data_IF_436381212505
#
_entry.id   IF_436381212505
#
_cell.length_a   1.000
_cell.length_b   1.000
_cell.length_c   1.000
_cell.angle_alpha   90.00
_cell.angle_beta   90.00
_cell.angle_gamma   90.00
#
_symmetry.space_group_name_H-M   'P 1'
#
loop_
_entity.id
_entity.type
_entity.pdbx_description
1 polymer ?
#
# COMPACT_ATOMS: atom_id res chain seq x y z
N UNK A 1 16.64 2.72 -17.47
CA UNK A 1 15.86 1.76 -16.65
C UNK A 1 15.06 1.44 -18.06
N UNK A 2 14.86 -0.11 -17.77
CA UNK A 2 13.83 -0.93 -18.82
C UNK A 2 12.22 -0.53 -18.35
N UNK A 3 11.67 0.11 -17.39
CA UNK A 3 10.65 -0.29 -16.83
C UNK A 3 10.93 1.18 -15.11
N UNK A 4 9.81 0.79 -15.02
CA UNK A 4 8.96 1.37 -13.80
C UNK A 4 7.80 0.73 -13.23
N UNK A 5 7.90 -0.10 -11.79
CA UNK A 5 6.58 -0.41 -11.25
C UNK A 5 6.19 0.55 -10.06
N UNK A 6 4.72 0.95 -10.62
CA UNK A 6 4.12 1.28 -9.79
C UNK A 6 3.54 0.77 -8.50
N UNK A 7 4.09 0.64 -7.04
CA UNK A 7 4.01 0.11 -6.06
C UNK A 7 2.75 -0.13 -5.36
N UNK A 8 1.79 1.34 -5.96
CA UNK A 8 0.40 1.80 -4.87
C UNK A 8 -0.20 2.69 -5.96
N UNK A 9 -1.46 2.36 -6.69
CA UNK A 9 -2.39 2.82 -7.37
C UNK A 9 -3.43 2.29 -6.91
N UNK A 10 -4.90 3.01 -7.45
CA UNK A 10 -6.07 2.52 -7.07
C UNK A 10 -6.83 3.10 -8.57
N UNK A 11 -7.94 2.62 -8.79
CA UNK A 11 -8.77 2.71 -10.17
C UNK A 11 -10.12 2.12 -9.63
N UNK A 12 -11.32 2.73 -9.92
CA UNK A 12 -12.61 2.67 -9.55
C UNK A 12 -13.49 3.15 -10.06
N UNK A 13 -15.11 2.25 -10.11
CA UNK A 13 -15.96 3.24 -10.81
C UNK A 13 -16.73 3.87 -9.48
N UNK A 14 -17.34 4.75 -9.46
CA UNK A 14 -17.81 5.99 -8.29
C UNK A 14 -19.01 4.55 -7.79
N UNK A 15 -19.40 4.45 -8.87
CA UNK A 15 -20.97 3.09 -7.95
C UNK A 15 -20.58 2.52 -7.39
N UNK A 16 -19.31 1.75 -7.20
CA UNK A 16 -18.94 0.77 -6.07
C UNK A 16 -17.96 1.23 -5.02
N UNK A 17 -18.04 2.48 -4.46
CA UNK A 17 -17.19 3.27 -3.35
C UNK A 17 -18.32 3.68 -2.63
N UNK A 18 -18.57 3.09 -1.61
CA UNK A 18 -19.43 3.96 -0.75
C UNK A 18 -19.23 5.06 0.00
N UNK A 19 -17.95 5.30 0.31
CA UNK A 19 -17.43 6.80 0.70
C UNK A 19 -17.28 8.13 -0.75
N UNK A 20 -17.52 7.58 -2.04
CA UNK A 20 -17.49 8.38 -2.95
C UNK A 20 -19.38 8.72 -3.16
N UNK A 21 -19.97 8.17 -3.13
CA UNK A 21 -21.59 7.68 -2.76
C UNK A 21 -22.21 9.18 -1.95
N UNK A 22 -21.81 8.64 -0.60
CA UNK A 22 -22.45 9.38 0.23
C UNK A 22 -21.98 10.77 0.03
N UNK A 23 -22.77 11.34 1.35
CA UNK A 23 -21.97 12.85 2.07
C UNK A 23 -20.75 13.05 2.10
N UNK A 24 -19.89 14.33 1.82
CA UNK A 24 -18.70 14.17 2.03
C UNK A 24 -18.63 14.46 3.14
N UNK A 25 -17.19 13.76 3.73
CA UNK A 25 -16.56 13.21 4.93
C UNK A 25 -15.43 13.79 4.94
N UNK A 26 -14.87 14.51 5.98
CA UNK A 26 -13.54 14.68 6.34
C UNK A 26 -12.70 13.85 6.13
N UNK A 27 -11.72 13.87 5.35
CA UNK A 27 -10.62 12.41 4.91
C UNK A 27 -8.93 13.00 5.24
N UNK A 28 -8.26 12.81 5.58
CA UNK A 28 -6.77 12.78 5.40
C UNK A 28 -6.38 13.81 4.37
N UNK A 29 -6.59 13.07 2.88
CA UNK A 29 -6.29 13.97 2.27
C UNK A 29 -6.94 15.15 1.37
N UNK A 30 -7.63 15.73 2.31
CA UNK A 30 -8.64 16.89 2.43
C UNK A 30 -9.62 16.90 1.63
N UNK A 31 -10.38 18.43 0.76
CA UNK A 31 -11.54 17.65 -0.48
C UNK A 31 -10.99 17.07 -1.03
N UNK A 32 -12.64 16.11 -1.47
CA UNK A 32 -11.98 14.97 -2.46
C UNK A 32 -13.15 15.48 -3.64
N UNK A 33 -13.63 16.39 -3.76
CA UNK A 33 -14.91 16.53 -4.74
C UNK A 33 -14.45 16.03 -5.98
N UNK A 34 -13.16 16.22 -6.60
CA UNK A 34 -12.56 15.82 -8.08
C UNK A 34 -12.63 14.22 -8.14
N UNK A 35 -12.25 13.28 -7.12
CA UNK A 35 -12.19 12.21 -7.41
C UNK A 35 -13.95 11.34 -7.01
N UNK A 36 -14.73 12.20 -7.05
CA UNK A 36 -15.94 11.73 -7.12
C UNK A 36 -17.03 11.35 -8.46
N UNK A 37 -16.09 10.71 -8.96
CA UNK A 37 -16.16 10.08 -10.39
C UNK A 37 -15.60 8.96 -10.91
N UNK A 38 -16.02 8.28 -12.12
CA UNK A 38 -14.94 7.07 -12.42
C UNK A 38 -13.51 7.74 -12.41
N UNK A 39 -12.95 6.83 -12.05
CA UNK A 39 -11.07 6.56 -12.74
C UNK A 39 -10.84 5.07 -12.92
N UNK A 40 -10.64 5.00 -14.24
CA UNK A 40 -10.84 3.99 -14.84
C UNK A 40 -9.23 3.76 -15.41
N UNK A 41 -8.81 1.91 -15.80
CA UNK A 41 -7.80 1.77 -15.64
C UNK A 41 -6.70 2.81 -17.14
N UNK A 42 -7.45 3.38 -18.36
CA UNK A 42 -7.41 3.72 -19.16
C UNK A 42 -7.26 5.50 -18.83
N UNK A 43 -7.65 5.97 -18.08
CA UNK A 43 -6.91 7.26 -17.23
C UNK A 43 -5.83 7.33 -16.32
N UNK A 44 -6.03 5.86 -15.57
CA UNK A 44 -4.36 5.72 -15.35
C UNK A 44 -2.91 5.72 -15.95
N UNK A 45 -3.36 4.76 -17.20
CA UNK A 45 -2.51 4.62 -18.22
C UNK A 45 -1.85 5.74 -18.93
N UNK A 46 -3.00 7.20 -18.97
CA UNK A 46 -2.97 7.55 -19.46
C UNK A 46 -1.79 8.89 -18.56
N UNK A 47 -2.29 8.54 -17.41
CA UNK A 47 -1.13 9.47 -16.55
C UNK A 47 0.15 9.02 -16.09
N UNK A 48 0.58 7.58 -16.16
CA UNK A 48 1.52 6.90 -15.80
C UNK A 48 2.73 6.32 -17.14
N UNK A 49 1.86 6.24 -18.06
CA UNK A 49 2.48 5.67 -18.97
C UNK A 49 3.78 6.48 -19.50
N UNK A 50 3.69 7.99 -19.55
CA UNK A 50 4.37 8.90 -20.10
C UNK A 50 5.48 9.10 -19.00
N UNK A 51 5.64 8.89 -17.58
CA UNK A 51 6.52 8.49 -16.83
C UNK A 51 7.22 7.00 -16.97
N UNK A 52 7.11 6.32 -17.96
CA UNK A 52 7.45 4.96 -18.62
C UNK A 52 7.12 3.76 -17.35
N UNK A 53 5.92 3.82 -16.38
CA UNK A 53 5.61 3.05 -15.86
C UNK A 53 5.43 1.76 -16.70
N UNK A 54 5.88 0.42 -16.40
CA UNK A 54 5.60 -0.51 -17.16
C UNK A 54 4.65 -2.02 -16.52
N UNK A 55 4.28 -1.71 -14.92
CA UNK A 55 3.85 -2.58 -14.07
C UNK A 55 3.33 -1.53 -13.39
N UNK A 56 2.10 -2.46 -12.54
CA UNK A 56 1.76 -1.90 -11.46
C UNK A 56 1.34 -2.28 -9.88
N UNK A 57 0.67 -2.09 -8.82
CA UNK A 57 0.45 -2.55 -7.76
C UNK A 57 -1.26 -2.32 -7.26
N UNK A 58 -2.16 -2.65 -8.04
CA UNK A 58 -3.30 -2.22 -7.10
C UNK A 58 -3.45 -2.24 -5.43
N UNK A 59 -3.87 -1.09 -4.91
CA UNK A 59 -4.43 -1.19 -3.37
C UNK A 59 -5.98 -1.41 -3.21
N UNK A 60 -6.42 -1.75 -2.91
CA UNK A 60 -8.07 -2.02 -2.33
C UNK A 60 -8.15 -0.08 -2.12
N UNK A 61 -9.38 -0.14 -2.82
CA UNK A 61 -9.84 1.56 -2.70
C UNK A 61 -11.15 0.98 -1.50
N UNK A 62 -11.51 0.39 -0.54
CA UNK A 62 -12.42 0.82 0.61
C UNK A 62 -14.11 0.80 -0.68
N UNK A 63 -13.93 -0.32 -1.40
CA UNK A 63 -15.26 -1.34 -1.83
C UNK A 63 -16.45 -1.36 -0.73
N UNK A 64 -17.33 -1.69 -0.65
CA UNK A 64 -18.23 -2.36 0.19
C UNK A 64 -17.39 -3.65 1.34
N UNK A 65 -17.04 -4.11 2.07
CA UNK A 65 -16.82 -5.31 2.78
C UNK A 65 -16.74 -6.25 2.18
N UNK A 66 -18.58 -6.35 2.22
CA UNK A 66 -18.58 -8.00 1.62
C UNK A 66 -18.67 -8.06 0.31
N UNK A 67 -18.24 -7.07 -0.25
CA UNK A 67 -17.60 -7.33 -1.96
C UNK A 67 -16.07 -7.17 -2.17
N UNK A 68 -15.61 -7.76 -1.33
CA UNK A 68 -14.20 -7.18 -1.79
C UNK A 68 -13.30 -8.17 -2.66
N UNK A 69 -13.82 -9.45 -3.13
CA UNK A 69 -13.62 -10.47 -3.81
C UNK A 69 -13.61 -9.73 -5.43
N UNK A 70 -15.24 -8.91 -5.66
CA UNK A 70 -15.38 -8.51 -6.97
C UNK A 70 -14.70 -7.23 -7.04
N UNK A 71 -14.32 -6.37 -6.09
CA UNK A 71 -12.77 -5.51 -5.95
C UNK A 71 -12.21 -6.21 -7.18
N UNK A 72 -11.49 -7.14 -6.62
CA UNK A 72 -10.27 -7.96 -7.26
C UNK A 72 -10.42 -8.28 -8.16
N UNK A 73 -11.54 -9.07 -8.76
CA UNK A 73 -12.01 -9.01 -10.14
C UNK A 73 -12.29 -8.48 -11.13
N UNK A 74 -12.58 -6.88 -10.68
CA UNK A 74 -12.95 -5.74 -11.20
C UNK A 74 -11.37 -5.57 -11.94
N UNK A 75 -10.37 -5.56 -11.58
CA UNK A 75 -9.00 -4.76 -11.59
C UNK A 75 -8.31 -5.95 -12.12
N UNK A 76 -8.48 -7.39 -12.48
CA UNK A 76 -8.00 -8.40 -12.77
C UNK A 76 -8.28 -8.37 -14.26
N UNK A 77 -10.20 -8.03 -14.52
CA UNK A 77 -10.57 -7.93 -16.02
C UNK A 77 -9.98 -6.43 -16.45
N UNK A 78 -10.18 -5.51 -15.74
CA UNK A 78 -8.95 -3.89 -16.05
C UNK A 78 -7.75 -4.43 -16.66
N UNK A 79 -6.61 -5.17 -15.95
CA UNK A 79 -5.89 -5.45 -16.20
C UNK A 79 -5.41 -6.04 -17.65
N UNK A 80 -6.60 -7.17 -17.43
CA UNK A 80 -6.74 -8.19 -19.22
C UNK A 80 -6.99 -7.57 -20.39
N UNK A 81 -7.82 -6.45 -20.25
CA UNK A 81 -8.86 -5.52 -21.33
C UNK A 81 -7.56 -4.52 -21.45
N UNK A 82 -6.87 -4.51 -20.56
CA UNK A 82 -6.24 -3.05 -21.16
C UNK A 82 -4.39 -3.39 -21.73
N UNK A 83 -4.20 -4.89 -21.36
CA UNK A 83 -2.67 -5.56 -21.41
C UNK A 83 -1.50 -5.34 -20.56
N UNK A 84 -1.99 -4.63 -19.39
CA UNK A 84 -1.41 -4.29 -18.79
C UNK A 84 -1.07 -4.81 -17.32
N UNK A 85 0.34 -5.85 -16.91
CA UNK A 85 0.31 -6.20 -15.56
C UNK A 85 -0.09 -5.58 -14.55
N UNK A 86 -1.04 -6.37 -13.66
CA UNK A 86 -1.11 -5.81 -12.49
C UNK A 86 -1.14 -6.74 -11.60
N UNK A 87 -0.25 -6.45 -10.30
CA UNK A 87 -0.40 -7.19 -9.23
C UNK A 87 -1.85 -6.62 -8.13
N UNK A 88 -2.42 -7.25 -7.15
CA UNK A 88 -3.72 -6.70 -6.73
C UNK A 88 -3.36 -7.20 -5.56
N UNK A 89 -3.34 -6.17 -4.20
CA UNK A 89 -3.46 -5.97 -3.06
C UNK A 89 -5.09 -5.60 -2.70
N UNK A 90 -5.92 -6.91 -2.07
CA UNK A 90 -6.97 -7.05 -2.23
C UNK A 90 -7.83 -6.61 -0.69
N UNK A 91 -8.98 -6.50 -0.37
CA UNK A 91 -9.45 -6.10 1.50
C UNK A 91 -9.70 -7.32 1.25
N UNK A 92 -9.34 -7.96 3.13
CA UNK A 92 -10.20 -9.03 3.60
C UNK A 92 -9.91 -8.65 5.38
N UNK A 93 -10.97 -8.82 5.77
CA UNK A 93 -11.58 -8.44 7.77
C UNK A 93 -10.37 -9.59 8.60
N UNK A 94 -9.44 -8.93 8.28
CA UNK A 94 -8.74 -9.64 9.89
C UNK A 94 -8.68 -10.05 10.80
N UNK A 95 -10.28 -9.03 11.17
CA UNK A 95 -10.49 -9.34 12.70
C UNK A 95 -11.98 -10.27 12.66
N UNK A 96 -11.96 -11.15 11.84
CA UNK A 96 -12.81 -11.78 11.39
C UNK A 96 -12.42 -13.04 12.28
N UNK A 97 -13.43 -13.83 12.89
CA UNK A 97 -13.46 -15.11 14.15
C UNK A 97 -12.62 -16.15 12.66
N UNK A 98 -12.75 -15.92 11.93
CA UNK A 98 -11.50 -17.08 10.60
C UNK A 98 -11.75 -16.28 9.22
N UNK A 99 -10.70 -15.89 8.97
CA UNK A 99 -10.24 -14.97 7.75
C UNK A 99 -10.27 -16.12 6.48
N UNK A 100 -9.56 -17.71 6.66
CA UNK A 100 -9.52 -18.69 5.52
C UNK A 100 -10.43 -18.39 4.19
N UNK A 101 -11.93 -18.62 4.73
CA UNK A 101 -12.77 -18.16 3.72
C UNK A 101 -12.85 -17.30 3.02
N UNK A 102 -12.57 -15.77 3.37
CA UNK A 102 -11.90 -14.79 2.40
C UNK A 102 -10.75 -14.97 2.13
N UNK A 103 -9.77 -15.58 2.61
CA UNK A 103 -8.18 -16.11 1.96
C UNK A 103 -8.58 -17.10 0.42
N UNK A 104 -9.31 -18.18 0.60
CA UNK A 104 -9.82 -18.90 -0.53
C UNK A 104 -10.60 -18.46 -1.53
N UNK A 105 -11.49 -17.61 -1.62
CA UNK A 105 -11.98 -16.12 -2.48
C UNK A 105 -11.02 -15.63 -3.20
N UNK A 106 -10.53 -14.90 -2.63
CA UNK A 106 -9.22 -14.03 -3.16
C UNK A 106 -8.03 -15.20 -3.68
N UNK A 107 -7.86 -16.23 -3.35
CA UNK A 107 -6.72 -17.17 -3.77
C UNK A 107 -7.32 -17.72 -5.22
N UNK A 108 -8.59 -17.27 -5.81
CA UNK A 108 -9.03 -17.83 -6.92
C UNK A 108 -8.52 -16.94 -8.19
N UNK A 109 -8.25 -15.43 -7.89
CA UNK A 109 -7.24 -14.76 -8.27
C UNK A 109 -6.00 -14.62 -8.44
N UNK A 110 -5.77 -15.27 -9.51
CA UNK A 110 -4.11 -15.54 -9.19
C UNK A 110 -3.12 -14.32 -9.34
N UNK A 111 -3.99 -12.87 -9.59
CA UNK A 111 -3.13 -11.63 -9.27
C UNK A 111 -3.37 -10.90 -7.79
N UNK A 112 -4.03 -11.68 -7.02
CA UNK A 112 -3.83 -11.41 -6.10
C UNK A 112 -2.28 -11.99 -4.82
N UNK A 113 -1.46 -10.47 -4.71
CA UNK A 113 0.12 -10.56 -4.27
C UNK A 113 -0.20 -10.21 -2.71
N UNK A 114 -1.24 -10.10 -2.06
CA UNK A 114 -1.07 -9.25 -0.78
C UNK A 114 -2.69 -9.13 0.17
N UNK A 115 -2.84 -8.27 0.93
CA UNK A 115 -3.84 -8.17 1.93
C UNK A 115 -3.93 -6.90 2.75
N UNK A 116 -4.61 -5.89 2.52
CA UNK A 116 -4.71 -4.42 3.30
C UNK A 116 -5.74 -4.41 3.88
N UNK A 117 -5.87 -4.72 5.45
CA UNK A 117 -7.02 -3.96 6.35
C UNK A 117 -6.39 -2.55 6.77
N UNK A 118 -7.05 -1.63 6.79
CA UNK A 118 -6.45 -0.15 7.12
C UNK A 118 -6.57 -0.33 9.14
N UNK A 119 -5.21 -0.33 9.71
CA UNK A 119 -5.33 -0.31 10.87
C UNK A 119 -4.87 1.28 11.90
N UNK A 120 -5.00 2.48 10.79
CA UNK A 120 -4.09 3.62 11.49
C UNK A 120 -5.76 4.15 12.32
N UNK A 121 -4.98 4.93 13.59
CA UNK A 121 -5.37 5.40 14.53
C UNK A 121 -4.40 6.76 14.83
N UNK A 122 -5.71 7.27 15.22
CA UNK A 122 -4.96 9.35 15.59
C UNK A 122 -5.87 10.02 16.49
N UNK A 123 -5.10 10.27 17.28
CA UNK A 123 -6.15 11.02 18.67
C UNK A 123 -6.77 12.28 17.52
N UNK A 124 -6.25 12.64 16.54
CA UNK A 124 -6.97 13.86 15.79
C UNK A 124 -8.21 12.42 14.72
N UNK A 125 -9.57 13.02 15.00
CA UNK A 125 -10.88 12.27 14.19
C UNK A 125 -10.51 12.18 12.62
N UNK A 126 -10.13 13.51 12.31
CA UNK A 126 -9.75 13.17 10.63
C UNK A 126 -8.68 12.04 10.51
N UNK A 127 -7.82 11.83 11.02
CA UNK A 127 -6.58 11.25 10.37
C UNK A 127 -7.14 9.23 11.39
N UNK A 128 -7.95 9.47 11.91
CA UNK A 128 -8.74 8.16 12.37
C UNK A 128 -9.40 7.27 11.38
N UNK A 129 -8.75 5.87 11.43
CA UNK A 129 -9.68 4.76 10.77
C UNK A 129 -9.79 3.69 11.57
N UNK A 130 -9.01 3.66 12.17
CA UNK A 130 -9.40 2.57 13.21
C UNK A 130 -10.30 2.70 14.46
N UNK A 131 -11.08 1.31 14.54
CA UNK A 131 -12.42 1.84 15.51
C UNK A 131 -12.07 1.93 16.99
N UNK A 132 -10.40 1.61 17.17
CA UNK A 132 -9.42 1.71 18.51
C UNK A 132 -8.25 1.78 18.52
N UNK A 133 -7.31 2.36 19.35
CA UNK A 133 -5.57 2.56 19.21
C UNK A 133 -5.00 1.53 19.04
N UNK A 134 -5.33 0.39 19.77
CA UNK A 134 -4.74 -0.93 20.13
C UNK A 134 -4.78 -2.61 18.74
N UNK A 135 -5.66 -1.75 17.88
CA UNK A 135 -5.99 -3.20 16.72
C UNK A 135 -4.95 -3.86 16.42
N UNK A 136 -3.59 -3.44 16.38
CA UNK A 136 -2.40 -3.69 16.07
C UNK A 136 -2.40 -5.19 16.79
N UNK A 137 -2.32 -5.25 18.02
CA UNK A 137 -2.37 -5.89 19.08
C UNK A 137 -3.92 -7.31 19.21
N UNK A 138 -4.71 -6.90 18.54
CA UNK A 138 -5.69 -7.97 18.66
C UNK A 138 -5.40 -9.02 18.28
N UNK A 139 -5.21 -10.06 19.27
CA UNK A 139 -4.84 -11.27 18.96
C UNK A 139 -5.22 -12.18 17.83
N UNK A 140 -6.78 -12.00 17.55
CA UNK A 140 -7.76 -12.31 16.15
C UNK A 140 -6.75 -12.12 15.02
N UNK A 141 -6.43 -10.43 14.87
CA UNK A 141 -5.63 -9.81 13.89
C UNK A 141 -4.40 -10.58 13.43
N UNK A 142 -3.73 -10.85 14.74
CA UNK A 142 -2.47 -11.27 14.59
C UNK A 142 -2.48 -13.13 14.05
N UNK A 143 -3.70 -13.81 14.55
CA UNK A 143 -3.94 -15.05 14.25
C UNK A 143 -4.15 -15.08 12.45
N UNK A 144 -5.05 -14.14 12.29
CA UNK A 144 -5.41 -13.97 11.26
C UNK A 144 -4.15 -13.72 9.74
N UNK A 145 -3.44 -12.67 10.12
CA UNK A 145 -2.20 -12.56 9.53
C UNK A 145 -1.39 -13.44 9.83
N UNK A 146 -1.21 -14.32 10.15
CA UNK A 146 -0.42 -15.27 10.37
C UNK A 146 -0.90 -16.03 8.81
N UNK A 147 -2.00 -16.55 8.93
CA UNK A 147 -2.41 -17.38 7.96
C UNK A 147 -2.29 -16.70 6.71
N UNK A 148 -2.00 -15.67 6.64
CA UNK A 148 -1.54 -14.93 5.04
C UNK A 148 0.15 -15.74 4.06
N UNK A 149 0.53 -16.35 5.07
CA UNK A 149 2.08 -17.28 4.77
C UNK A 149 1.49 -18.61 4.14
N UNK A 150 0.53 -19.30 4.82
CA UNK A 150 -0.13 -20.27 3.65
C UNK A 150 -0.72 -19.94 2.23
N UNK A 151 -0.95 -19.30 2.29
CA UNK A 151 -1.18 -18.01 0.71
C UNK A 151 -0.05 -17.53 0.23
N UNK A 152 1.13 -17.51 0.42
CA UNK A 152 1.97 -16.62 0.16
C UNK A 152 1.64 -14.80 -0.03
N UNK A 153 0.61 -14.76 0.56
CA UNK A 153 -0.01 -13.23 0.53
C UNK A 153 0.86 -12.15 1.29
N UNK A 154 1.50 -11.14 0.89
CA UNK A 154 1.79 -9.54 1.76
C UNK A 154 0.47 -9.34 2.49
N UNK A 155 0.97 -8.52 3.92
CA UNK A 155 0.44 -7.79 4.70
C UNK A 155 0.82 -6.17 4.66
N UNK A 156 -0.01 -5.32 3.69
CA UNK A 156 -0.12 -3.87 3.60
C UNK A 156 -0.63 -2.88 4.54
N UNK A 157 0.44 -2.91 5.49
CA UNK A 157 0.44 -2.05 6.94
C UNK A 157 0.38 -0.67 6.71
N UNK A 158 -0.83 -0.17 6.94
CA UNK A 158 -0.93 1.45 7.37
C UNK A 158 -1.08 1.76 8.76
N UNK A 159 -0.30 2.20 9.57
CA UNK A 159 0.29 2.27 10.99
C UNK A 159 0.34 4.08 11.14
N UNK A 160 0.47 4.95 12.07
CA UNK A 160 1.13 6.12 12.24
C UNK A 160 2.41 5.83 13.16
N UNK A 161 2.90 6.82 13.77
CA UNK A 161 4.19 6.07 14.22
C UNK A 161 3.90 6.08 15.67
N UNK A 162 2.99 6.23 16.97
CA UNK A 162 2.79 5.54 17.67
C UNK A 162 2.81 4.20 17.72
N UNK A 163 1.81 3.77 16.42
CA UNK A 163 1.13 1.97 16.54
C UNK A 163 2.17 1.32 16.10
N UNK A 164 3.72 2.36 15.57
CA UNK A 164 5.03 0.89 14.92
C UNK A 164 6.05 -0.12 16.24
N UNK A 165 5.67 0.51 17.26
CA UNK A 165 6.26 -0.31 18.29
C UNK A 165 5.48 -1.81 18.08
N UNK A 166 4.10 -1.71 18.41
CA UNK A 166 3.02 -3.21 18.28
C UNK A 166 3.38 -3.35 17.01
N UNK A 167 3.49 -2.61 15.45
CA UNK A 167 3.06 -3.21 14.08
C UNK A 167 4.55 -4.43 14.85
N UNK A 168 6.16 -3.39 14.98
CA UNK A 168 7.37 -4.35 14.67
C UNK A 168 6.98 -5.40 15.39
N UNK A 169 6.26 -5.19 16.56
CA UNK A 169 5.99 -7.07 17.69
C UNK A 169 5.08 -8.06 16.56
N UNK A 170 3.84 -7.52 15.85
CA UNK A 170 3.37 -8.10 14.91
C UNK A 170 4.12 -8.82 13.78
N UNK A 171 5.12 -7.77 13.07
CA UNK A 171 5.70 -8.52 12.11
C UNK A 171 6.81 -9.68 12.35
N UNK A 172 7.53 -9.50 13.73
CA UNK A 172 8.24 -10.00 14.49
C UNK A 172 7.57 -11.59 14.90
N UNK A 173 6.38 -11.74 14.87
CA UNK A 173 5.22 -12.74 15.05
C UNK A 173 4.99 -13.52 13.84
N UNK A 174 5.29 -13.05 13.23
CA UNK A 174 4.76 -13.78 11.37
C UNK A 174 5.38 -13.38 10.80
N UNK A 175 6.60 -13.71 11.26
CA UNK A 175 8.34 -14.14 10.22
C UNK A 175 8.03 -14.14 8.43
N UNK A 176 7.27 -15.50 8.47
CA UNK A 176 7.00 -15.78 7.36
C UNK A 176 6.06 -15.37 5.99
N UNK A 177 5.04 -13.94 6.59
CA UNK A 177 4.61 -13.07 6.02
C UNK A 177 5.59 -11.64 5.69
N UNK A 178 5.44 -11.20 4.92
CA UNK A 178 6.03 -9.47 4.51
C UNK A 178 5.10 -8.96 4.78
N UNK A 179 5.83 -7.85 5.07
CA UNK A 179 4.98 -6.64 5.69
C UNK A 179 5.19 -5.47 4.63
N UNK A 180 3.93 -4.92 4.70
CA UNK A 180 4.97 -3.79 3.09
C UNK A 180 4.69 -2.29 4.22
N UNK A 181 4.83 -1.65 4.46
CA UNK A 181 4.73 -0.57 5.18
C UNK A 181 4.10 0.59 4.09
N UNK A 182 2.51 1.23 4.73
CA UNK A 182 2.16 1.71 3.87
C UNK A 182 2.68 3.53 3.99
N UNK A 183 2.96 4.46 2.76
CA UNK A 183 3.35 5.63 2.63
C UNK A 183 4.48 5.72 3.85
N UNK A 184 5.46 5.44 3.86
CA UNK A 184 6.84 5.49 4.78
C UNK A 184 6.07 6.01 6.15
N UNK A 185 5.10 4.69 6.83
CA UNK A 185 4.15 5.64 7.73
C UNK A 185 4.12 6.62 8.22
N UNK A 186 3.57 6.88 7.05
CA UNK A 186 2.90 8.43 7.29
C UNK A 186 3.15 9.61 8.08
N UNK A 187 3.81 10.21 7.92
CA UNK A 187 4.69 11.12 8.73
C UNK A 187 3.99 12.39 8.68
N UNK A 188 2.94 12.70 9.68
CA UNK A 188 2.11 13.51 9.73
C UNK A 188 2.20 15.11 10.60
N UNK A 189 3.39 14.73 11.58
CA UNK A 189 3.76 15.79 12.62
C UNK A 189 5.48 16.08 12.00
N UNK A 190 5.82 17.18 11.11
CA UNK A 190 6.96 17.92 10.80
C UNK A 190 7.25 18.64 12.00
N UNK A 191 7.23 18.69 13.27
CA UNK A 191 7.81 19.32 14.13
C UNK A 191 8.82 18.55 14.17
N UNK A 192 9.97 18.51 15.41
CA UNK A 192 11.31 18.07 15.67
C UNK A 192 10.92 16.93 16.17
N UNK A 193 10.09 17.01 17.30
CA UNK A 193 9.32 15.50 18.31
C UNK A 193 8.56 14.75 17.25
N UNK A 194 7.77 15.17 16.69
CA UNK A 194 7.49 14.51 15.56
C UNK A 194 7.83 13.69 14.65
N UNK A 195 8.86 14.32 14.07
CA UNK A 195 9.95 13.62 13.03
C UNK A 195 10.69 13.00 13.92
N UNK A 196 11.48 13.12 14.94
CA UNK A 196 12.00 12.22 16.25
C UNK A 196 11.20 10.57 16.12
N UNK A 197 9.93 10.90 16.41
CA UNK A 197 9.20 9.64 17.37
C UNK A 197 8.99 8.57 16.00
N UNK A 198 8.43 9.43 14.73
CA UNK A 198 8.48 8.62 13.69
C UNK A 198 9.64 8.29 12.74
N UNK A 199 10.88 8.45 13.01
CA UNK A 199 12.23 7.95 12.86
C UNK A 199 12.44 6.73 13.87
N UNK A 200 12.15 7.13 14.69
CA UNK A 200 12.25 5.95 15.48
C UNK A 200 11.34 4.75 15.71
N UNK A 201 10.14 4.79 15.22
CA UNK A 201 9.45 4.22 15.05
C UNK A 201 9.49 2.99 13.67
N UNK A 202 10.31 4.04 12.45
CA UNK A 202 10.23 3.36 11.14
C UNK A 202 11.60 2.45 11.58
N UNK A 203 12.78 2.88 12.76
CA UNK A 203 13.67 2.13 12.81
C UNK A 203 13.24 1.15 13.82
N UNK A 204 12.35 0.71 14.48
CA UNK A 204 12.06 -0.80 15.14
C UNK A 204 11.18 -1.44 13.93
N UNK A 205 10.29 -1.01 13.08
CA UNK A 205 9.84 -1.91 12.03
C UNK A 205 11.23 -2.09 10.65
N UNK A 206 12.04 -1.06 10.72
CA UNK A 206 13.31 -1.29 9.59
C UNK A 206 14.13 -2.87 10.31
N UNK A 207 14.29 -2.69 11.50
CA UNK A 207 15.21 -3.94 12.44
C UNK A 207 14.23 -5.15 11.98
N UNK A 208 12.88 -5.11 11.71
CA UNK A 208 11.90 -6.58 11.05
C UNK A 208 12.89 -7.15 9.55
N UNK A 209 13.20 -7.95 9.24
CA UNK A 209 13.80 -8.51 8.26
C UNK A 209 12.78 -8.80 7.05
N UNK A 210 11.48 -8.98 7.62
CA UNK A 210 10.18 -9.69 6.95
C UNK A 210 9.39 -7.89 6.44
N UNK A 211 9.98 -7.08 6.65
CA UNK A 211 9.53 -5.61 6.50
C UNK A 211 9.96 -4.50 4.95
N UNK A 212 9.26 -4.47 4.61
CA UNK A 212 9.84 -3.23 3.17
C UNK A 212 8.58 -2.00 3.27
N UNK A 213 9.00 -0.87 2.95
CA UNK A 213 8.56 0.09 3.01
C UNK A 213 8.00 0.90 2.13
N UNK A 214 6.72 1.70 1.40
CA UNK A 214 6.34 2.05 0.32
C UNK A 214 6.45 3.39 0.45
N UNK A 215 7.35 4.18 -0.35
CA UNK A 215 7.61 5.36 -0.50
C UNK A 215 6.45 6.41 -1.80
N UNK A 216 5.22 5.84 -0.97
CA UNK A 216 3.74 6.47 -1.87
C UNK A 216 3.52 7.58 -0.81
N UNK A 217 2.48 8.09 -1.07
CA UNK A 217 1.38 9.27 -0.42
C UNK A 217 2.15 10.00 0.09
N UNK A 218 3.20 10.22 -0.26
CA UNK A 218 3.99 11.30 0.59
C UNK A 218 3.47 12.87 1.05
N UNK A 219 2.89 13.10 -0.22
CA UNK A 219 1.80 14.81 -0.06
C UNK A 219 0.89 14.63 0.67
N UNK A 220 0.43 13.92 1.24
CA UNK A 220 -1.25 13.55 1.67
C UNK A 220 -1.26 14.59 2.84
N UNK A 221 -0.52 14.93 3.55
CA UNK A 221 -0.44 15.50 4.83
C UNK A 221 -0.60 17.23 4.62
N UNK A 222 0.57 17.38 3.73
CA UNK A 222 0.80 18.66 3.12
C UNK A 222 -0.59 18.88 1.98
N UNK A 223 -1.05 18.34 1.50
CA UNK A 223 -1.51 18.10 -0.39
C UNK A 223 -0.90 19.26 -1.22
N UNK A 224 0.42 18.60 -0.79
CA UNK A 224 1.32 19.42 -2.26
C UNK A 224 2.56 18.00 -2.57
N UNK A 225 2.85 18.00 -3.82
CA UNK A 225 4.01 18.02 -4.11
C UNK A 225 5.24 18.41 -3.79
N UNK A 226 5.47 18.32 -2.40
CA UNK A 226 6.70 19.09 -1.87
C UNK A 226 8.01 18.22 -1.93
N UNK A 227 8.98 19.04 -3.13
CA UNK A 227 10.41 18.33 -3.32
C UNK A 227 10.88 17.85 -1.21
N UNK A 228 11.39 19.24 -0.72
CA UNK A 228 11.91 18.85 -0.02
C UNK A 228 11.24 18.17 1.43
N UNK A 229 9.67 17.72 1.51
CA UNK A 229 9.52 17.12 2.42
C UNK A 229 9.62 15.53 1.66
N UNK A 230 9.43 15.45 0.63
CA UNK A 230 9.96 14.09 -0.42
C UNK A 230 11.15 13.34 -0.14
N UNK A 231 12.22 14.64 -0.25
CA UNK A 231 13.57 14.11 -0.24
C UNK A 231 13.53 13.91 1.59
N UNK A 232 12.89 15.20 2.37
CA UNK A 232 13.55 14.31 3.78
C UNK A 232 12.71 12.55 3.86
N UNK A 233 11.69 12.42 3.45
CA UNK A 233 11.09 11.07 3.95
C UNK A 233 11.91 9.66 2.95
N UNK A 234 12.11 10.03 2.13
CA UNK A 234 13.26 9.27 1.09
C UNK A 234 14.33 8.90 1.71
N UNK A 235 14.60 9.87 2.17
CA UNK A 235 16.76 9.69 2.59
C UNK A 235 15.97 9.25 4.05
N UNK A 236 15.90 9.39 4.48
CA UNK A 236 15.15 8.84 5.99
C UNK A 236 14.85 7.15 6.03
N UNK A 237 14.01 6.99 5.00
CA UNK A 237 13.39 5.59 5.25
C UNK A 237 14.34 5.01 3.99
N UNK A 238 15.54 5.75 3.43
CA UNK A 238 16.58 4.53 2.88
C UNK A 238 17.74 4.21 3.13
N UNK A 239 17.68 5.20 4.55
CA UNK A 239 18.76 4.89 5.54
C UNK A 239 18.60 4.40 6.09
N UNK A 240 17.48 3.84 7.03
CA UNK A 240 16.73 2.61 7.44
C UNK A 240 16.31 1.10 6.70
N UNK A 241 15.81 1.28 6.38
CA UNK A 241 15.27 0.07 5.48
C UNK A 241 16.61 -0.37 4.29
N UNK A 242 17.32 0.35 3.64
CA UNK A 242 18.06 0.39 2.42
C UNK A 242 17.35 0.08 1.43
N UNK A 243 17.74 0.07 0.32
CA UNK A 243 17.19 0.36 -1.09
C UNK A 243 16.72 -0.75 -1.43
N UNK A 244 16.76 -1.99 -1.27
CA UNK A 244 16.16 -3.11 -1.40
C UNK A 244 14.96 -3.74 -0.44
N UNK A 245 14.68 -3.02 0.55
CA UNK A 245 13.01 -2.63 0.99
C UNK A 245 12.56 -1.68 0.65
N UNK A 246 12.60 -0.80 -0.16
CA UNK A 246 12.04 0.69 0.09
C UNK A 246 11.72 0.15 -1.87
N UNK A 247 10.23 0.38 -1.88
CA UNK A 247 9.60 0.11 -3.15
C UNK A 247 8.83 1.81 -3.43
N UNK A 248 8.80 2.09 -4.67
CA UNK A 248 8.06 3.64 -4.82
C UNK A 248 6.51 3.19 -5.32
N UNK A 249 5.21 4.11 -4.95
CA UNK A 249 4.13 4.00 -5.56
C UNK A 249 3.35 5.79 -6.08
N UNK A 250 2.86 5.68 -6.56
CA UNK A 250 1.79 6.81 -6.82
C UNK A 250 0.94 7.21 -6.12
N UNK A 251 0.23 6.36 -5.39
CA UNK A 251 -0.85 6.90 -4.63
C UNK A 251 -2.25 7.28 -5.83
N UNK A 252 -1.74 7.28 -7.22
CA UNK A 252 -3.13 8.09 -7.53
C UNK A 252 -4.34 6.90 -7.56
N UNK A 253 -5.58 7.81 -8.05
CA UNK A 253 -5.08 9.00 -7.95
C UNK A 253 -5.50 9.89 -7.11
N UNK A 254 -5.49 9.52 -5.47
CA UNK A 254 -5.30 10.45 -4.55
C UNK A 254 -4.38 11.66 -4.74
N UNK A 255 -3.00 11.29 -5.27
CA UNK A 255 -2.43 12.30 -5.03
C UNK A 255 -2.92 13.49 -6.33
N UNK A 256 -3.84 13.22 -7.69
CA UNK A 256 -4.08 13.75 -8.20
C UNK A 256 -4.73 15.12 -7.98
N UNK A 257 -5.12 15.47 -6.80
CA UNK A 257 -6.01 16.25 -5.91
C UNK A 257 -5.04 17.93 -5.70
N UNK A 258 -3.36 17.22 -5.96
CA UNK A 258 -2.40 18.03 -5.63
C UNK A 258 -1.24 18.30 -6.51
N UNK A 259 -1.00 17.24 -7.59
CA UNK A 259 0.17 17.39 -7.99
C UNK A 259 -0.16 16.34 -9.87
N UNK A 260 0.34 15.97 -10.28
CA UNK A 260 0.13 15.25 -11.93
C UNK A 260 1.68 14.05 -11.69
N UNK A 261 1.39 13.57 -12.58
CA UNK A 261 2.01 11.95 -12.34
C UNK A 261 3.65 11.71 -12.65
N UNK A 262 3.99 12.99 -13.50
CA UNK A 262 5.54 13.19 -13.84
C UNK A 262 6.17 14.23 -12.71
N UNK A 263 5.12 15.07 -12.26
CA UNK A 263 5.64 15.80 -11.56
C UNK A 263 5.86 14.83 -10.10
N UNK A 264 4.79 14.35 -9.65
CA UNK A 264 5.33 13.31 -8.29
C UNK A 264 6.38 12.46 -9.10
N UNK A 265 6.56 11.70 -10.08
CA UNK A 265 7.58 10.71 -10.54
C UNK A 265 9.03 11.52 -10.14
N UNK A 266 9.31 13.35 -10.87
CA UNK A 266 9.99 13.59 -11.22
C UNK A 266 11.01 14.18 -9.36
N UNK A 267 9.96 14.38 -8.89
CA UNK A 267 10.18 15.22 -7.42
C UNK A 267 10.75 13.29 -6.52
N UNK A 268 9.93 12.15 -6.75
CA UNK A 268 10.94 10.89 -6.27
C UNK A 268 12.41 10.75 -6.59
N UNK A 269 12.15 10.89 -8.21
CA UNK A 269 13.39 10.34 -9.00
C UNK A 269 14.71 11.47 -8.76
N UNK A 270 14.44 12.33 -8.03
CA UNK A 270 14.93 13.68 -7.21
C UNK A 270 15.48 13.13 -5.95
N UNK A 271 14.65 12.31 -5.51
CA UNK A 271 14.67 12.50 -3.77
C UNK A 271 15.72 10.89 -3.98
N UNK A 272 15.52 10.14 -4.64
CA UNK A 272 16.01 8.59 -4.77
C UNK A 272 17.67 8.80 -5.65
N UNK A 273 18.71 8.63 -4.97
CA UNK A 273 20.16 7.92 -5.37
C UNK A 273 20.28 7.06 -6.22
N UNK A 274 21.03 7.32 -7.57
CA UNK A 274 20.91 6.71 -8.96
C UNK A 274 21.14 5.30 -8.73
N UNK A 275 22.26 5.44 -7.53
CA UNK A 275 22.62 3.46 -7.17
C UNK A 275 20.96 3.34 -6.73
N UNK A 276 20.15 3.48 -5.94
CA UNK A 276 19.19 3.15 -5.41
C UNK A 276 18.04 2.64 -6.58
N UNK A 277 17.98 3.84 -7.91
CA UNK A 277 16.91 3.86 -8.38
C UNK A 277 16.39 2.14 -9.13
N UNK A 278 17.07 1.68 -9.09
CA UNK A 278 16.66 0.13 -9.58
C UNK A 278 16.03 -0.40 -9.08
N UNK A 279 16.64 -0.56 -7.40
CA UNK A 279 15.86 -1.13 -6.68
C UNK A 279 14.77 -0.69 -6.04
N UNK A 280 14.16 0.54 -6.12
CA UNK A 280 13.31 1.36 -5.56
C UNK A 280 12.22 1.31 -6.83
N UNK A 281 12.29 1.50 -7.92
CA UNK A 281 11.93 2.13 -8.76
C UNK A 281 11.03 0.47 -9.81
N UNK A 282 11.73 -0.67 -9.63
CA UNK A 282 11.68 -1.93 -10.09
C UNK A 282 11.97 -3.20 -9.40
N UNK A 283 13.11 -3.56 -8.88
CA UNK A 283 13.28 -4.87 -8.42
C UNK A 283 12.75 -5.02 -6.93
N UNK A 284 12.26 -3.98 -6.08
CA UNK A 284 11.81 -4.50 -4.88
C UNK A 284 10.22 -4.60 -5.28
N UNK A 285 9.38 -4.02 -6.09
CA UNK A 285 8.14 -3.84 -5.87
C UNK A 285 7.92 -5.46 -6.57
N UNK A 286 8.73 -5.98 -7.92
CA UNK A 286 8.74 -7.22 -8.41
C UNK A 286 8.86 -8.07 -7.79
N UNK A 287 9.55 -8.53 -6.71
CA UNK A 287 10.27 -9.11 -5.35
C UNK A 287 8.83 -9.63 -4.58
N UNK A 288 8.42 -8.20 -3.94
CA UNK A 288 7.69 -8.54 -3.24
C UNK A 288 6.24 -9.04 -3.15
N UNK A 289 5.70 -8.20 -4.63
CA UNK A 289 4.60 -8.76 -5.05
C UNK A 289 4.50 -9.90 -6.12
N UNK A 290 5.99 -10.56 -6.38
CA UNK A 290 5.96 -11.16 -7.72
C UNK A 290 5.07 -11.14 -8.97
N UNK A 291 5.67 -9.57 -9.42
CA UNK A 291 5.14 -9.45 -10.86
C UNK A 291 5.85 -10.21 -11.69
N UNK A 292 5.44 -10.55 -13.35
CA UNK A 292 6.00 -11.30 -14.03
C UNK A 292 6.54 -12.75 -13.70
N UNK A 293 5.88 -13.29 -12.96
CA UNK A 293 5.99 -14.68 -12.59
C UNK A 293 3.97 -14.89 -12.67
N UNK A 294 4.30 -16.28 -14.05
CA UNK A 294 3.34 -16.71 -13.95
C UNK A 294 2.67 -17.56 -12.57
N UNK A 295 1.50 -17.40 -11.93
CA UNK A 295 1.10 -18.27 -10.89
C UNK A 295 1.28 -20.16 -11.31
N UNK A 296 2.61 -20.33 -10.51
CA UNK A 296 2.65 -21.18 -10.28
C UNK A 296 2.63 -21.74 -8.78
N UNK A 297 1.33 -22.14 -7.98
CA UNK A 297 1.11 -22.57 -6.74
C UNK A 297 1.13 -23.79 -7.08
N UNK A 298 2.36 -24.34 -6.32
CA UNK A 298 3.44 -25.88 -5.44
C UNK A 298 1.83 -25.80 -4.68
N UNK A 299 0.36 -26.20 -5.05
CA UNK A 299 -0.30 -27.39 -3.46
C UNK A 299 0.54 -28.07 -3.25
N UNK A 300 1.29 -27.50 -1.50
CA UNK A 300 1.50 -28.16 -0.97
C UNK A 300 0.30 -29.15 -0.40
N UNK A 301 -0.12 -29.83 -0.91
CA UNK A 301 -1.02 -31.10 -0.13
C UNK A 301 -0.71 -31.38 1.20
N UNK A 302 -1.66 -31.35 1.76
CA UNK A 302 -1.92 -31.34 3.08
C UNK A 302 -1.48 -33.37 3.08
N UNK A 303 0.10 -33.50 3.85
CA UNK A 303 0.26 -34.87 4.14
C UNK A 303 -0.60 -35.61 5.27
N UNK A 304 -1.28 -36.43 4.95
CA UNK A 304 -2.17 -36.98 6.47
C UNK A 304 -1.41 -36.95 7.57
#
# INVERSE_FOLDING_TARGET
>A
MTGIVDGHFHIWRQADLPWLLGPMQPRIFGPYEPLRRDYPIEEYLADCRPAGVTEAVYVQANWDPERFDEEAEFVAEASERAGFPIAIVAYADMLADDVRPQLDRLARNTRVRGVRMQLHWHDNPLYCFAAKPDLVRDDRLRANVGYLAQYGLTFDLQVFAPQMASAAELAASCPDVTFVLQHAGMLEDLSTEGVATWRSGMELLAGQANAVSKLSGLGTFLRANDPAHIGLVVRETLSLFGPKRCLFGSNFPIEKLWTRYGELMAAHQAAVPEAARRDVFYDTARRVYRLGTKGVREHHGARD
#
